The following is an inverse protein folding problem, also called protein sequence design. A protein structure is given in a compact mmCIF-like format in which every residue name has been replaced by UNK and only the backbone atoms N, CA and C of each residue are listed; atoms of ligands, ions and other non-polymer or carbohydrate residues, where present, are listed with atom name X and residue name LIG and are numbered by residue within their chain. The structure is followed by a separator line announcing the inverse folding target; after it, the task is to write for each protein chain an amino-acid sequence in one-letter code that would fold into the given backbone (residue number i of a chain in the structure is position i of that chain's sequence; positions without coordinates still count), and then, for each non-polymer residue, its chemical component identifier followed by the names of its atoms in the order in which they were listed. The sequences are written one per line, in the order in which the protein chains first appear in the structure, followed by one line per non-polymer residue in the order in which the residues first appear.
data_IF_131276949605
#
_entry.id   IF_131276949605
#
_cell.length_a   1.000
_cell.length_b   1.000
_cell.length_c   1.000
_cell.angle_alpha   90.00
_cell.angle_beta   90.00
_cell.angle_gamma   90.00
#
_symmetry.space_group_name_H-M   'P 1'
#
loop_
_entity.id
_entity.type
_entity.pdbx_description
1 polymer ?
#
# COMPACT_ATOMS: atom_id res chain seq x y z
N UNK A 1 24.76 -21.58 33.29
CA UNK A 1 23.79 -22.46 32.21
C UNK A 1 24.71 -22.56 31.29
N UNK A 2 23.80 -23.62 30.70
CA UNK A 2 24.12 -24.28 29.36
C UNK A 2 23.17 -24.19 28.80
N UNK A 3 23.56 -23.41 27.51
CA UNK A 3 22.24 -22.55 26.51
C UNK A 3 22.20 -23.64 25.80
N UNK A 4 20.93 -24.03 25.90
CA UNK A 4 20.04 -24.52 24.65
C UNK A 4 20.38 -24.55 23.42
N UNK A 5 20.47 -25.45 22.47
CA UNK A 5 20.40 -25.07 21.16
C UNK A 5 19.04 -25.13 20.62
N UNK A 6 19.07 -24.14 19.45
CA UNK A 6 17.93 -23.93 19.04
C UNK A 6 18.03 -24.05 17.40
N UNK A 7 17.31 -24.78 16.87
CA UNK A 7 17.07 -24.95 15.71
C UNK A 7 15.55 -24.60 14.80
N UNK A 8 16.09 -23.78 13.65
CA UNK A 8 15.29 -24.08 12.72
C UNK A 8 15.23 -24.15 11.51
N UNK A 9 14.27 -24.70 10.35
CA UNK A 9 14.41 -24.95 8.47
C UNK A 9 13.69 -24.11 8.34
N UNK A 10 13.99 -23.16 6.58
CA UNK A 10 12.87 -22.17 5.78
C UNK A 10 13.32 -22.92 4.54
N UNK A 11 12.84 -22.93 3.54
CA UNK A 11 12.54 -23.00 1.98
C UNK A 11 12.60 -21.71 1.67
N UNK A 12 13.70 -21.21 0.87
CA UNK A 12 13.68 -20.18 -0.21
C UNK A 12 12.95 -20.01 -1.08
N UNK A 13 11.64 -19.36 -1.30
CA UNK A 13 10.89 -19.27 -2.49
C UNK A 13 11.36 -18.93 -3.41
N UNK A 14 10.75 -19.56 -4.84
CA UNK A 14 10.99 -18.87 -5.81
C UNK A 14 10.56 -17.41 -6.27
N UNK A 15 11.82 -17.13 -7.49
CA UNK A 15 11.07 -15.21 -7.44
C UNK A 15 9.79 -15.04 -7.80
N UNK A 16 9.34 -14.40 -7.34
CA UNK A 16 7.77 -13.59 -7.55
C UNK A 16 7.96 -12.80 -8.86
N UNK A 17 7.07 -12.72 -9.87
CA UNK A 17 7.20 -11.45 -11.28
C UNK A 17 6.05 -10.48 -11.13
N UNK A 18 6.25 -9.31 -11.22
CA UNK A 18 5.41 -7.80 -11.69
C UNK A 18 5.30 -8.02 -12.90
N UNK A 19 4.13 -8.15 -14.01
CA UNK A 19 4.78 -7.66 -15.21
C UNK A 19 3.89 -6.79 -15.33
N UNK A 20 2.63 -5.77 -14.76
CA UNK A 20 2.48 -4.25 -15.19
C UNK A 20 2.02 -4.06 -13.93
N UNK A 21 1.93 -2.67 -13.39
CA UNK A 21 0.95 -1.82 -12.47
C UNK A 21 1.03 -0.53 -13.10
N UNK A 22 -0.21 -0.18 -12.12
CA UNK A 22 0.05 1.62 -12.53
C UNK A 22 -1.42 1.76 -11.89
N UNK A 23 -1.95 2.80 -12.02
CA UNK A 23 -3.28 3.42 -11.20
C UNK A 23 -3.94 4.69 -11.95
N UNK A 24 -5.42 4.30 -11.45
CA UNK A 24 -6.45 5.65 -12.20
C UNK A 24 -7.05 6.14 -11.62
N UNK A 25 -7.51 7.29 -11.59
CA UNK A 25 -8.06 7.95 -10.80
C UNK A 25 -9.57 8.31 -11.07
N UNK A 26 -10.28 8.61 -10.29
CA UNK A 26 -11.77 8.93 -10.41
C UNK A 26 -12.54 9.68 -9.22
N UNK A 27 -13.02 10.63 -9.60
CA UNK A 27 -13.80 11.51 -8.76
C UNK A 27 -14.98 10.91 -8.49
N UNK A 28 -15.46 11.29 -7.67
CA UNK A 28 -16.56 10.64 -7.20
C UNK A 28 -17.29 11.94 -6.06
N UNK A 29 -18.31 11.32 -5.71
CA UNK A 29 -19.59 12.53 -5.26
C UNK A 29 -19.65 12.01 -3.68
N UNK A 30 -18.14 13.05 -2.93
CA UNK A 30 -18.41 12.31 -1.05
C UNK A 30 -19.93 12.81 -0.74
N UNK A 31 -19.50 13.15 0.42
CA UNK A 31 -20.81 13.46 1.68
C UNK A 31 -21.13 15.08 1.28
N UNK A 32 -22.27 15.28 1.73
CA UNK A 32 -22.59 16.90 1.83
C UNK A 32 -22.33 17.63 0.72
N UNK A 33 -22.17 17.15 -1.01
CA UNK A 33 -22.29 17.95 -2.13
C UNK A 33 -20.12 17.92 -2.49
N UNK A 34 -19.54 17.58 -1.28
CA UNK A 34 -18.49 17.49 -1.78
C UNK A 34 -17.61 16.56 -2.88
N UNK A 35 -16.78 16.88 -3.96
CA UNK A 35 -15.94 15.57 -4.07
C UNK A 35 -14.46 14.61 -3.71
N UNK A 36 -14.59 13.30 -3.61
CA UNK A 36 -13.39 13.08 -3.20
C UNK A 36 -12.93 12.42 -4.63
N UNK A 37 -11.73 12.06 -4.27
CA UNK A 37 -10.74 10.91 -4.94
C UNK A 37 -11.06 9.72 -4.89
N UNK A 38 -10.84 8.78 -5.40
CA UNK A 38 -10.79 7.29 -5.40
C UNK A 38 -9.21 7.25 -6.34
N UNK A 39 -8.14 6.29 -6.14
CA UNK A 39 -7.20 6.01 -6.64
C UNK A 39 -7.70 4.49 -6.81
N UNK A 40 -7.20 3.70 -8.14
CA UNK A 40 -7.30 1.98 -8.22
C UNK A 40 -5.83 1.82 -8.79
N UNK A 41 -5.43 1.08 -7.97
CA UNK A 41 -4.16 0.25 -8.33
C UNK A 41 -4.40 -0.73 -8.94
N UNK A 42 -3.55 -0.86 -10.16
CA UNK A 42 -3.68 -2.36 -10.89
C UNK A 42 -2.40 -2.91 -10.45
N UNK A 43 -2.19 -4.12 -10.35
CA UNK A 43 -0.88 -4.90 -10.50
C UNK A 43 -1.44 -6.56 -10.80
N UNK A 44 -0.51 -6.68 -11.86
CA UNK A 44 -0.80 -7.77 -12.83
C UNK A 44 0.53 -8.47 -11.97
N UNK A 45 0.15 -9.94 -11.37
CA UNK A 45 1.49 -10.67 -11.33
C UNK A 45 1.62 -11.96 -12.15
N UNK A 46 2.40 -12.64 -12.09
CA UNK A 46 2.53 -14.46 -12.38
C UNK A 46 2.86 -15.00 -11.27
N UNK A 47 1.72 -15.68 -11.36
CA UNK A 47 2.15 -17.33 -9.75
C UNK A 47 2.81 -18.15 -10.94
N UNK A 48 4.13 -18.85 -9.79
CA UNK A 48 4.34 -20.71 -10.43
C UNK A 48 3.53 -21.42 -9.93
N UNK A 49 2.85 -22.36 -11.17
CA UNK A 49 2.11 -23.45 -11.05
C UNK A 49 2.40 -24.51 -10.13
N UNK A 50 3.96 -24.33 -10.39
CA UNK A 50 4.80 -26.12 -9.64
C UNK A 50 4.72 -25.65 -8.09
N UNK A 51 4.28 -25.19 -6.70
CA UNK A 51 4.45 -25.31 -5.65
C UNK A 51 3.56 -23.91 -5.42
N UNK A 52 2.74 -24.32 -4.29
CA UNK A 52 2.21 -23.32 -3.25
C UNK A 52 2.51 -22.58 -3.35
N UNK A 53 2.34 -21.29 -3.66
CA UNK A 53 3.17 -20.12 -3.48
C UNK A 53 2.58 -18.67 -2.42
N UNK A 54 2.97 -18.20 -1.74
CA UNK A 54 3.11 -17.37 -0.33
C UNK A 54 3.79 -15.79 -1.24
N UNK A 55 2.64 -14.85 -0.80
CA UNK A 55 3.11 -13.48 -1.57
C UNK A 55 3.07 -12.23 -0.01
N UNK A 56 3.30 -11.26 -0.50
CA UNK A 56 3.74 -10.31 0.71
C UNK A 56 3.42 -8.87 -0.66
N UNK A 57 2.43 -8.12 -0.93
CA UNK A 57 2.75 -7.07 -1.65
C UNK A 57 2.54 -5.54 -0.91
N UNK A 58 3.45 -4.99 -0.98
CA UNK A 58 3.50 -3.96 -1.28
C UNK A 58 4.01 -2.54 -1.90
N UNK A 59 3.16 -1.05 -1.82
CA UNK A 59 3.28 -0.45 -2.85
C UNK A 59 3.67 0.67 -2.00
N UNK A 60 4.43 1.73 -2.64
CA UNK A 60 4.85 2.89 -2.83
C UNK A 60 4.71 3.87 -4.01
N UNK A 61 4.20 5.62 -3.31
CA UNK A 61 4.27 6.44 -4.49
C UNK A 61 5.35 7.13 -4.47
N UNK A 62 6.19 7.36 -5.22
CA UNK A 62 7.38 8.46 -5.33
C UNK A 62 6.58 9.68 -5.77
N UNK A 63 6.74 10.77 -4.97
CA UNK A 63 6.57 12.23 -5.40
C UNK A 63 7.80 13.23 -5.80
N UNK A 64 8.07 13.84 -6.84
CA UNK A 64 8.99 14.39 -7.38
C UNK A 64 9.13 15.71 -6.27
N UNK A 65 10.25 15.45 -5.75
CA UNK A 65 10.82 16.53 -4.97
C UNK A 65 11.28 18.07 -5.48
N UNK A 66 10.48 18.92 -4.73
CA UNK A 66 10.76 20.52 -5.35
C UNK A 66 11.57 21.18 -4.47
N UNK A 67 12.74 21.30 -5.00
CA UNK A 67 13.27 22.48 -4.16
C UNK A 67 12.84 23.84 -3.93
N UNK A 68 12.39 24.68 -2.86
CA UNK A 68 11.31 25.71 -3.09
C UNK A 68 12.69 27.05 -2.94
N UNK A 69 14.13 27.18 -3.13
CA UNK A 69 15.21 27.56 -2.80
C UNK A 69 15.53 28.31 -4.13
N UNK A 70 16.16 26.47 -4.98
CA UNK A 70 16.60 26.92 -6.29
C UNK A 70 15.36 27.11 -7.38
N UNK A 71 14.24 27.03 -6.64
CA UNK A 71 13.07 26.75 -7.81
C UNK A 71 13.05 25.92 -8.82
N UNK A 72 13.07 24.74 -8.36
CA UNK A 72 13.40 23.42 -9.35
C UNK A 72 13.31 22.19 -8.93
N UNK A 73 12.85 21.44 -9.85
CA UNK A 73 12.88 19.80 -9.25
C UNK A 73 13.91 18.88 -8.92
N UNK A 74 14.53 18.92 -7.95
CA UNK A 74 15.58 18.75 -8.27
C UNK A 74 15.89 17.02 -8.86
N UNK A 75 15.18 15.93 -9.18
CA UNK A 75 15.14 14.95 -9.60
C UNK A 75 14.80 13.78 -8.97
N UNK A 76 14.68 13.99 -7.74
CA UNK A 76 15.03 13.06 -6.76
C UNK A 76 13.13 12.74 -6.20
N UNK A 77 12.94 11.61 -5.88
CA UNK A 77 11.98 11.34 -5.40
C UNK A 77 11.45 10.68 -3.45
N UNK A 78 10.69 11.26 -3.16
CA UNK A 78 10.21 10.92 -1.99
C UNK A 78 8.74 9.54 -1.95
N UNK A 79 9.17 8.40 -1.71
CA UNK A 79 8.50 7.51 -1.21
C UNK A 79 7.43 7.95 -0.07
N UNK A 80 6.10 7.68 -0.41
CA UNK A 80 4.92 7.15 0.25
C UNK A 80 4.90 5.56 0.19
N UNK A 81 4.26 4.84 1.68
CA UNK A 81 3.56 3.91 1.37
C UNK A 81 1.84 4.00 1.24
N UNK A 82 1.96 3.32 0.38
CA UNK A 82 0.02 2.97 -0.35
C UNK A 82 -0.72 2.04 0.51
N UNK A 83 -1.60 2.22 1.49
CA UNK A 83 -2.60 1.70 1.86
C UNK A 83 -3.61 1.25 1.37
N UNK A 84 -4.07 0.45 0.26
CA UNK A 84 -5.79 0.43 -0.36
C UNK A 84 -6.30 0.00 0.80
N UNK A 85 -7.88 -0.46 -0.02
CA UNK A 85 -8.46 -1.42 0.89
C UNK A 85 -8.35 -2.84 0.08
N UNK A 86 -7.97 -3.97 0.87
CA UNK A 86 -7.61 -4.98 0.46
C UNK A 86 -8.83 -5.91 0.01
N UNK A 87 -9.63 -5.16 1.61
CA UNK A 87 -10.88 -6.32 1.43
C UNK A 87 -11.70 -7.24 0.09
N UNK A 88 -11.93 -5.86 -0.71
CA UNK A 88 -12.57 -5.69 -2.21
C UNK A 88 -11.86 -6.94 -2.71
N UNK A 89 -10.68 -7.14 -2.65
CA UNK A 89 -9.49 -8.21 -3.56
C UNK A 89 -9.99 -9.08 -3.54
N UNK A 90 -10.62 -10.16 -4.08
CA UNK A 90 -10.64 -11.74 -3.36
C UNK A 90 -9.78 -12.58 -2.73
N UNK A 91 -8.22 -12.12 -3.34
CA UNK A 91 -6.98 -13.33 -2.99
C UNK A 91 -6.71 -12.41 -1.49
N UNK A 92 -6.99 -11.83 -1.27
CA UNK A 92 -6.81 -11.23 0.36
C UNK A 92 -8.30 -11.83 1.15
N UNK A 93 -9.77 -11.35 0.63
CA UNK A 93 -10.93 -11.69 1.05
C UNK A 93 -10.81 -13.02 2.44
N UNK A 94 -9.71 -14.45 1.65
CA UNK A 94 -9.58 -15.87 2.73
C UNK A 94 -9.53 -15.44 4.04
N UNK A 95 -8.80 -14.05 4.72
CA UNK A 95 -8.97 -14.33 5.89
C UNK A 95 -9.63 -13.67 6.62
N UNK A 96 -10.74 -12.78 6.01
CA UNK A 96 -12.24 -12.23 6.56
C UNK A 96 -13.06 -13.25 7.03
N UNK A 97 -13.17 -13.45 8.75
CA UNK A 97 -14.08 -14.58 9.26
C UNK A 97 -15.49 -13.13 8.43
N UNK A 98 -16.44 -14.53 8.57
CA UNK A 98 -17.79 -13.88 9.00
C UNK A 98 -18.34 -12.55 9.25
N UNK A 99 -17.52 -12.41 10.76
CA UNK A 99 -17.63 -11.99 12.08
C UNK A 99 -17.21 -10.53 11.45
N UNK A 100 -15.80 -10.04 10.51
CA UNK A 100 -15.46 -9.10 10.34
C UNK A 100 -16.50 -8.69 8.95
N UNK A 101 -17.12 -9.16 8.06
CA UNK A 101 -17.75 -9.10 6.83
C UNK A 101 -19.23 -8.13 7.50
N UNK A 102 -19.58 -8.89 8.51
CA UNK A 102 -20.67 -7.82 8.95
C UNK A 102 -20.02 -6.94 10.32
N UNK A 103 -19.56 -7.13 10.68
CA UNK A 103 -19.17 -5.91 11.43
C UNK A 103 -18.27 -4.66 10.81
N UNK A 104 -18.07 -4.66 9.56
CA UNK A 104 -17.61 -3.45 8.48
C UNK A 104 -16.17 -3.02 9.22
N UNK A 105 -15.49 -3.95 9.57
CA UNK A 105 -13.32 -3.23 9.87
C UNK A 105 -13.16 -4.14 8.37
N UNK A 106 -13.69 -3.13 7.54
CA UNK A 106 -12.88 -2.56 5.83
C UNK A 106 -11.39 -1.78 5.98
N UNK A 107 -10.91 -1.67 7.47
CA UNK A 107 -9.92 -0.88 7.36
C UNK A 107 -8.68 -1.73 7.58
N UNK A 108 -7.91 -2.20 7.29
CA UNK A 108 -6.93 -3.49 7.79
C UNK A 108 -5.72 -1.63 8.06
N UNK A 109 -5.76 -1.61 9.00
CA UNK A 109 -4.57 -0.33 9.17
C UNK A 109 -3.01 -1.19 10.06
N UNK A 110 -2.00 -1.03 9.58
CA UNK A 110 -1.17 -1.14 10.57
C UNK A 110 0.10 -1.70 9.64
N UNK A 111 0.32 -2.67 8.66
CA UNK A 111 1.10 -3.03 7.79
C UNK A 111 1.26 -2.46 6.58
N UNK A 112 2.59 -2.07 6.38
CA UNK A 112 3.70 -1.60 5.18
C UNK A 112 3.59 -3.08 4.05
N UNK A 113 1.87 -3.50 3.98
CA UNK A 113 1.44 -4.42 2.44
C UNK A 113 0.95 -5.59 3.53
N UNK A 114 0.05 -6.51 2.39
CA UNK A 114 -0.77 -7.34 2.94
C UNK A 114 -0.36 -8.82 2.03
N UNK A 115 -0.57 -9.70 3.09
CA UNK A 115 -0.04 -11.06 2.94
C UNK A 115 -1.15 -11.50 1.86
N UNK A 116 -1.12 -12.64 1.48
CA UNK A 116 -1.92 -13.75 0.17
C UNK A 116 -1.31 -15.25 -0.23
N UNK A 117 -2.39 -15.89 -0.73
CA UNK A 117 -1.59 -17.12 -1.07
C UNK A 117 -2.18 -17.49 -2.33
N UNK A 118 -1.73 -18.40 -3.06
CA UNK A 118 -2.01 -18.70 -4.47
C UNK A 118 -3.26 -19.11 -4.91
N UNK A 119 -3.79 -19.68 -3.73
CA UNK A 119 -4.79 -20.63 -3.50
C UNK A 119 -6.27 -20.30 -4.33
N UNK A 120 -6.05 -18.97 -5.11
CA UNK A 120 -7.39 -18.84 -6.02
C UNK A 120 -6.46 -18.26 -7.51
N UNK A 121 -5.26 -18.25 -7.51
CA UNK A 121 -4.50 -18.12 -8.61
C UNK A 121 -3.42 -18.68 -8.85
N UNK A 122 -3.43 -19.81 -8.51
CA UNK A 122 -2.37 -21.13 -8.74
C UNK A 122 -2.05 -21.24 -10.30
N UNK A 123 -0.85 -20.89 -11.01
CA UNK A 123 -0.01 -20.92 -12.54
C UNK A 123 -1.09 -19.92 -13.26
N UNK A 124 -1.61 -18.87 -12.65
CA UNK A 124 -1.89 -18.02 -13.02
C UNK A 124 -1.65 -16.36 -13.94
N UNK A 125 -1.71 -15.50 -15.09
CA UNK A 125 -1.74 -14.63 -14.55
C UNK A 125 -2.76 -13.42 -14.19
N UNK A 126 -2.63 -13.19 -13.09
CA UNK A 126 -3.31 -12.14 -12.14
C UNK A 126 -3.73 -10.68 -11.79
N UNK A 127 -4.79 -10.02 -12.21
CA UNK A 127 -4.53 -9.22 -11.98
C UNK A 127 -5.38 -8.36 -10.55
N UNK A 128 -4.73 -7.93 -9.63
CA UNK A 128 -5.21 -7.29 -8.45
C UNK A 128 -5.39 -5.64 -9.33
N UNK A 129 -6.97 -5.63 -8.64
CA UNK A 129 -7.49 -4.00 -8.50
C UNK A 129 -7.74 -3.85 -6.74
N UNK A 130 -6.61 -3.27 -6.76
CA UNK A 130 -7.11 -2.32 -5.07
C UNK A 130 -7.29 -1.22 -4.40
N UNK A 131 -8.34 -0.08 -4.42
CA UNK A 131 -8.99 0.47 -4.23
C UNK A 131 -8.40 1.63 -3.26
N UNK A 132 -8.10 2.78 -3.13
CA UNK A 132 -8.11 3.60 -2.30
C UNK A 132 -9.59 4.65 -2.20
N UNK A 133 -10.29 4.46 -1.45
CA UNK A 133 -11.57 5.18 -1.55
C UNK A 133 -11.18 6.92 -1.44
N UNK A 134 -10.57 7.30 -0.35
CA UNK A 134 -10.37 8.29 0.25
C UNK A 134 -8.90 8.99 -0.17
N UNK A 135 -8.27 8.51 -1.64
CA UNK A 135 -7.16 9.40 -2.00
C UNK A 135 -6.81 10.60 -2.08
N UNK A 136 -5.99 10.76 -0.92
CA UNK A 136 -4.97 12.29 -1.27
C UNK A 136 -4.34 12.39 -1.45
N UNK A 137 -3.70 13.07 -2.69
CA UNK A 137 -2.51 13.20 -3.40
C UNK A 137 -1.70 13.70 -2.17
N UNK A 138 -0.62 12.62 -2.13
CA UNK A 138 0.45 13.50 -1.32
C UNK A 138 1.31 14.88 -1.93
N UNK A 139 1.24 15.66 -1.24
CA UNK A 139 2.39 16.64 -1.58
C UNK A 139 3.28 16.85 -1.07
N UNK A 140 4.45 17.10 -1.51
CA UNK A 140 5.57 17.65 -0.81
C UNK A 140 6.38 18.77 -1.70
N UNK A 141 6.51 20.04 -0.58
CA UNK A 141 7.31 21.37 -0.87
C UNK A 141 6.06 22.54 -0.88
N UNK A 142 6.82 23.56 -1.71
CA UNK A 142 6.04 25.18 -2.15
C UNK A 142 5.14 24.32 -3.50
N UNK A 143 4.15 24.96 -3.67
CA UNK A 143 3.63 25.11 -5.31
C UNK A 143 4.93 25.54 -5.76
N UNK A 144 5.25 24.92 -7.16
CA UNK A 144 6.48 25.12 -8.47
C UNK A 144 5.96 26.41 -8.76
N UNK A 145 5.70 27.14 -8.79
CA UNK A 145 5.40 28.68 -9.36
C UNK A 145 7.30 28.63 -10.10
N UNK A 146 6.67 29.41 -11.17
CA UNK A 146 7.65 30.43 -11.79
C UNK A 146 8.12 31.77 -11.09
N UNK A 147 8.83 31.87 -11.44
CA UNK A 147 9.28 33.42 -10.73
C UNK A 147 7.91 34.50 -11.52
N UNK A 148 6.94 34.78 -10.48
CA UNK A 148 5.99 35.95 -10.83
C UNK A 148 6.00 37.21 -10.35
N UNK A 149 5.82 38.13 -10.22
CA UNK A 149 6.33 39.33 -9.97
C UNK A 149 4.94 39.22 -8.76
N UNK A 150 5.70 39.80 -7.17
CA UNK A 150 5.19 40.00 -6.58
C UNK A 150 4.12 40.87 -5.98
N UNK A 151 3.37 41.55 -7.23
CA UNK A 151 2.00 42.13 -7.42
C UNK A 151 1.09 41.46 -8.03
N UNK A 152 1.63 40.24 -8.25
CA UNK A 152 -0.06 39.22 -8.81
C UNK A 152 -0.19 38.76 -7.88
N UNK A 153 -1.67 38.81 -7.27
CA UNK A 153 -2.41 38.06 -6.48
C UNK A 153 -2.70 36.17 -6.60
N UNK A 154 -2.85 35.13 -6.05
CA UNK A 154 -3.39 33.90 -6.20
C UNK A 154 -4.56 33.77 -6.99
N UNK A 155 -5.59 34.72 -6.99
CA UNK A 155 -6.76 34.43 -7.93
C UNK A 155 -6.09 35.05 -9.67
N UNK A 156 -5.06 35.60 -9.90
CA UNK A 156 -4.80 36.43 -11.09
C UNK A 156 -3.69 34.99 -12.01
N UNK A 157 -3.35 33.94 -10.90
CA UNK A 157 -2.71 32.98 -11.24
C UNK A 157 -3.01 32.21 -12.59
N UNK A 158 -2.46 31.48 -13.69
CA UNK A 158 -2.63 30.43 -14.98
C UNK A 158 -2.02 29.68 -14.81
N UNK A 159 -2.53 28.31 -15.68
CA UNK A 159 -1.59 27.28 -15.59
C UNK A 159 0.26 27.19 -15.75
N UNK A 160 0.14 28.31 -16.88
CA UNK A 160 1.34 28.72 -17.27
C UNK A 160 2.04 29.14 -16.23
N UNK A 161 1.86 29.87 -15.56
CA UNK A 161 2.59 30.32 -14.12
C UNK A 161 3.64 29.17 -13.48
N UNK A 162 2.94 28.32 -13.54
CA UNK A 162 3.65 27.05 -13.17
C UNK A 162 4.80 25.88 -13.53
N UNK A 163 5.52 25.35 -12.85
CA UNK A 163 6.17 24.98 -13.79
C UNK A 163 5.71 23.26 -13.73
N UNK A 164 5.84 22.79 -14.97
CA UNK A 164 5.92 21.44 -15.48
C UNK A 164 6.31 20.71 -14.19
N UNK A 165 5.07 19.43 -13.51
CA UNK A 165 5.42 18.78 -12.40
C UNK A 165 5.71 17.37 -13.43
N UNK A 166 6.74 16.96 -12.80
CA UNK A 166 7.34 15.84 -13.54
C UNK A 166 6.54 14.49 -12.97
N UNK A 167 6.56 13.46 -13.70
CA UNK A 167 5.51 12.07 -13.40
C UNK A 167 6.05 11.72 -12.32
N UNK A 168 4.91 11.42 -11.42
CA UNK A 168 4.93 10.39 -10.45
C UNK A 168 5.76 9.14 -10.53
N UNK A 169 5.94 8.10 -9.33
CA UNK A 169 6.25 6.89 -10.10
C UNK A 169 5.39 6.08 -9.02
N UNK A 170 5.02 4.91 -9.28
CA UNK A 170 4.83 3.69 -8.44
C UNK A 170 5.55 2.68 -8.96
N UNK A 171 5.49 2.23 -7.36
CA UNK A 171 6.83 1.08 -6.87
C UNK A 171 6.03 -0.24 -6.39
N UNK A 172 5.93 -0.90 -6.99
CA UNK A 172 5.28 -2.38 -6.40
C UNK A 172 6.74 -3.53 -6.41
N UNK A 173 6.29 -3.52 -4.90
CA UNK A 173 7.35 -4.96 -3.99
C UNK A 173 6.36 -6.32 -3.89
N UNK A 174 6.46 -7.50 -4.75
CA UNK A 174 6.23 -8.26 -4.34
C UNK A 174 7.19 -9.22 -3.75
N UNK A 175 6.98 -9.98 -2.55
CA UNK A 175 7.60 -10.51 -2.25
C UNK A 175 6.78 -12.10 -2.08
N UNK A 176 7.76 -12.95 -2.84
CA UNK A 176 7.47 -14.92 -2.20
C UNK A 176 7.91 -14.97 -1.39
N UNK A 177 7.23 -15.11 -0.56
CA UNK A 177 7.93 -15.69 1.17
C UNK A 177 7.69 -17.14 1.21
N UNK A 178 8.43 -17.14 2.45
CA UNK A 178 8.01 -19.24 2.61
C UNK A 178 6.98 -18.85 3.42
N UNK A 179 6.31 -20.21 3.79
CA UNK A 179 5.16 -21.18 4.38
C UNK A 179 5.29 -20.50 6.11
N UNK A 180 6.04 -20.45 6.74
CA UNK A 180 6.64 -20.33 7.77
C UNK A 180 6.31 -18.58 8.09
N UNK A 181 7.03 -18.33 7.03
CA UNK A 181 7.03 -16.26 7.43
C UNK A 181 5.82 -15.71 6.90
N UNK A 182 4.42 -16.70 5.84
CA UNK A 182 3.28 -16.27 5.78
C UNK A 182 2.18 -16.55 6.78
N UNK A 183 2.75 -17.67 7.45
CA UNK A 183 1.98 -18.11 8.54
C UNK A 183 1.72 -17.04 9.77
N UNK A 184 3.48 -16.79 10.10
CA UNK A 184 3.39 -15.57 11.06
C UNK A 184 3.17 -14.59 10.97
N UNK A 185 3.14 -13.71 9.44
CA UNK A 185 2.46 -12.76 8.97
C UNK A 185 1.12 -12.55 9.18
N UNK A 186 0.24 -13.42 8.74
CA UNK A 186 -0.82 -13.91 8.80
C UNK A 186 -1.33 -13.56 10.02
N UNK A 187 -1.20 -14.22 10.86
CA UNK A 187 -1.85 -14.47 12.52
C UNK A 187 -1.21 -12.91 12.87
N UNK A 188 -0.21 -12.04 12.86
CA UNK A 188 -0.24 -10.94 12.94
C UNK A 188 -1.02 -9.98 12.67
N UNK A 189 -1.42 -9.84 10.84
CA UNK A 189 -2.55 -8.90 10.60
C UNK A 189 -3.93 -9.30 11.18
N UNK A 190 -4.19 -10.80 11.21
CA UNK A 190 -5.29 -11.24 11.84
C UNK A 190 -5.96 -10.79 13.29
N UNK A 191 -4.55 -10.82 14.03
CA UNK A 191 -5.02 -10.37 15.40
C UNK A 191 -5.65 -8.90 15.12
N UNK A 192 -4.64 -7.91 14.83
CA UNK A 192 -4.80 -6.09 14.56
C UNK A 192 -5.97 -6.20 14.01
N UNK A 193 -6.80 -6.71 12.53
CA UNK A 193 -8.07 -6.01 12.36
C UNK A 193 -9.26 -6.94 13.16
N UNK A 194 -9.05 -8.07 13.47
CA UNK A 194 -9.63 -8.92 14.97
C UNK A 194 -10.13 -8.12 15.95
N UNK A 195 -11.04 -7.15 16.07
CA UNK A 195 -11.39 -5.99 17.53
C UNK A 195 -12.33 -6.77 18.02
N UNK A 196 -13.23 -7.93 17.73
CA UNK A 196 -14.38 -8.92 18.07
C UNK A 196 -13.53 -9.82 19.31
N UNK A 197 -12.59 -10.46 18.76
CA UNK A 197 -11.63 -11.49 18.98
C UNK A 197 -10.62 -10.68 20.28
N UNK A 198 -9.89 -9.69 19.88
CA UNK A 198 -9.72 -8.68 21.16
C UNK A 198 -10.27 -8.84 22.02
N UNK A 199 -11.41 -7.91 21.95
CA UNK A 199 -11.97 -7.48 22.99
C UNK A 199 -13.06 -8.83 24.38
N UNK A 200 -13.00 -9.89 23.23
CA UNK A 200 -13.14 -11.33 23.84
C UNK A 200 -11.89 -11.80 25.14
N UNK A 201 -10.52 -11.49 24.52
CA UNK A 201 -9.29 -12.27 24.76
C UNK A 201 -9.63 -11.12 26.08
N UNK A 202 -9.78 -9.87 26.14
CA UNK A 202 -9.17 -8.88 27.29
C UNK A 202 -10.16 -9.22 28.31
N UNK A 203 -11.68 -9.23 27.87
CA UNK A 203 -12.62 -9.63 28.87
C UNK A 203 -12.69 -11.39 29.67
N UNK A 204 -11.36 -11.96 28.82
CA UNK A 204 -11.26 -13.25 29.67
C UNK A 204 -12.23 -14.67 28.96
N UNK A 205 -12.65 -14.14 28.03
CA UNK A 205 -13.65 -15.12 27.31
C UNK A 205 -13.18 -15.95 26.06
N UNK A 206 -12.07 -15.90 25.63
CA UNK A 206 -11.56 -16.56 25.01
C UNK A 206 -9.57 -16.26 25.11
N UNK A 207 -9.12 -17.58 24.37
CA UNK A 207 -7.30 -17.58 25.31
C UNK A 207 -6.98 -16.65 23.88
N UNK A 208 -5.61 -16.04 24.44
CA UNK A 208 -4.94 -14.99 23.51
C UNK A 208 -4.14 -15.68 22.74
N UNK A 209 -4.36 -15.25 21.45
CA UNK A 209 -3.91 -15.54 20.13
C UNK A 209 -2.24 -16.50 20.49
N UNK A 210 -2.04 -17.41 19.95
CA UNK A 210 -0.48 -17.84 19.93
C UNK A 210 0.01 -16.86 18.34
N UNK A 211 1.17 -16.51 18.59
CA UNK A 211 2.02 -16.63 17.37
C UNK A 211 2.65 -17.97 16.74
N UNK A 212 2.95 -17.94 15.63
CA UNK A 212 3.11 -19.12 14.82
C UNK A 212 4.93 -19.44 15.52
N UNK A 213 5.29 -20.31 15.69
CA UNK A 213 7.10 -20.33 15.92
C UNK A 213 7.50 -21.60 14.83
N UNK A 214 8.34 -21.53 14.32
CA UNK A 214 9.25 -22.46 13.32
C UNK A 214 10.44 -23.10 14.30
N UNK A 215 10.85 -22.48 15.60
CA UNK A 215 11.70 -22.34 15.99
C UNK A 215 11.92 -23.61 17.05
N UNK A 216 12.38 -24.88 16.73
CA UNK A 216 12.91 -25.69 18.06
C UNK A 216 13.64 -25.46 19.04
N UNK A 217 13.18 -25.36 20.30
CA UNK A 217 13.98 -25.35 21.52
C UNK A 217 13.57 -23.86 21.73
N UNK A 218 13.25 -23.07 20.88
CA UNK A 218 13.24 -21.82 21.39
C UNK A 218 11.62 -20.81 20.60
N UNK A 219 11.30 -19.56 21.12
CA UNK A 219 10.51 -18.98 20.33
C UNK A 219 10.91 -17.65 18.74
N UNK A 220 10.19 -18.12 18.39
CA UNK A 220 10.40 -17.12 17.17
C UNK A 220 9.66 -17.46 15.69
N UNK A 221 11.05 -16.69 14.98
CA UNK A 221 10.28 -16.98 12.85
C UNK A 221 11.53 -17.25 12.25
N UNK A 222 11.99 -18.37 11.69
CA UNK A 222 13.19 -17.95 10.40
C UNK A 222 11.85 -18.68 9.13
N UNK A 223 12.44 -16.92 8.58
CA UNK A 223 11.56 -17.39 7.62
C UNK A 223 12.38 -16.48 6.52
N UNK A 224 11.89 -16.71 5.22
CA UNK A 224 12.91 -16.48 3.92
C UNK A 224 11.97 -15.40 3.08
N UNK A 225 12.35 -15.15 1.87
CA UNK A 225 11.46 -13.77 1.11
C UNK A 225 12.76 -14.29 -0.06
N UNK A 226 12.36 -13.98 -1.40
CA UNK A 226 12.72 -13.01 -2.60
C UNK A 226 11.85 -11.82 -2.99
N UNK A 227 12.53 -10.76 -3.54
CA UNK A 227 11.12 -9.30 -4.00
C UNK A 227 11.90 -9.52 -4.98
N UNK A 228 10.72 -9.33 -5.88
CA UNK A 228 10.70 -8.55 -7.24
C UNK A 228 9.97 -6.72 -6.58
N UNK A 229 10.70 -6.32 -7.83
CA UNK A 229 10.42 -4.91 -7.53
C UNK A 229 10.04 -4.42 -9.20
N UNK A 230 8.80 -3.87 -9.25
CA UNK A 230 8.66 -3.36 -10.24
C UNK A 230 8.15 -1.58 -10.27
N UNK A 231 8.50 -0.74 -11.04
CA UNK A 231 8.27 0.30 -10.85
C UNK A 231 7.82 1.08 -12.85
N UNK A 232 6.98 2.09 -12.43
CA UNK A 232 6.69 2.96 -13.35
C UNK A 232 6.14 4.23 -13.17
N UNK A 233 5.98 5.11 -13.98
CA UNK A 233 5.99 5.93 -14.20
C UNK A 233 4.02 6.21 -14.02
N UNK A 234 3.36 7.29 -13.11
CA UNK A 234 2.05 6.87 -13.58
C UNK A 234 1.28 8.82 -13.41
N UNK A 235 0.41 9.00 -13.76
CA UNK A 235 -0.10 10.41 -14.11
C UNK A 235 -0.56 10.85 -12.52
N UNK A 236 -0.63 11.71 -12.59
CA UNK A 236 -0.96 13.15 -11.16
C UNK A 236 -2.72 12.70 -11.27
N UNK A 237 -3.07 13.31 -10.38
CA UNK A 237 -4.34 12.74 -10.45
C UNK A 237 -4.99 14.49 -11.16
N UNK A 238 -6.25 14.27 -11.32
CA UNK A 238 -6.80 15.70 -12.03
C UNK A 238 -6.78 16.92 -11.59
N UNK A 239 -6.04 16.89 -10.40
CA UNK A 239 -6.02 18.34 -9.82
C UNK A 239 -4.89 19.11 -10.22
N UNK A 240 -5.00 20.66 -11.04
CA UNK A 240 -4.31 21.22 -11.40
C UNK A 240 -3.55 21.71 -10.42
N UNK A 241 -2.59 22.10 -10.23
CA UNK A 241 -1.92 23.17 -9.59
C UNK A 241 -2.84 24.32 -9.39
N UNK A 242 -2.93 24.84 -10.20
CA UNK A 242 -4.03 26.22 -10.42
C UNK A 242 -5.31 25.71 -9.14
N UNK A 243 -6.13 24.96 -9.33
CA UNK A 243 -7.09 24.43 -8.12
C UNK A 243 -6.23 24.00 -6.82
N UNK A 244 -5.25 23.30 -6.89
CA UNK A 244 -4.58 23.25 -5.22
C UNK A 244 -4.15 24.39 -4.39
N UNK A 245 -3.69 25.03 -5.38
CA UNK A 245 -2.94 26.79 -4.69
C UNK A 245 -4.49 27.42 -4.47
N UNK A 246 -5.68 27.69 -4.91
CA UNK A 246 -6.36 27.91 -4.75
C UNK A 246 -7.22 27.45 -3.40
N UNK A 247 -7.32 26.39 -3.25
CA UNK A 247 -7.95 25.52 -2.50
C UNK A 247 -6.97 25.61 -1.13
N UNK A 248 -5.91 25.81 -1.15
CA UNK A 248 -5.09 26.10 0.53
C UNK A 248 -5.06 27.11 0.93
N UNK A 249 -5.54 28.59 -0.12
CA UNK A 249 -5.44 30.12 0.39
C UNK A 249 -6.97 29.99 0.98
N UNK A 250 -8.15 29.12 0.87
CA UNK A 250 -9.06 29.31 0.77
C UNK A 250 -10.20 30.48 -0.23
N UNK A 251 -10.21 30.13 -1.13
CA UNK A 251 -10.63 30.90 -2.30
C UNK A 251 -11.73 30.02 -3.40
N UNK A 252 -12.88 30.51 -2.94
CA UNK A 252 -13.72 29.19 -3.45
C UNK A 252 -14.16 29.93 -4.92
#
# INVERSE_FOLDING_TARGET
PEYGVASAETVMPEPAQVLKAGVTYATVAGSFGSARQNAIYQVTLKDNPAEENYYLLRMEEGIPVFDGIAKEYTGEYKWFSVSPNYATEPVFGQSLTALDQIFGNDWMYGYDGKVFSDELINGQEYTLHLRDEYYYEPYYGSYPLKVVPDSIGIEDLNEEDFLPIPPKHLRVHLYAISAEYYRYLKVLQDKDTDSVSNLLIDGGLAEPIRVFSNIDGGVGILGSCHVGMFETEIASSSHSNLEAARFEDGID
#
